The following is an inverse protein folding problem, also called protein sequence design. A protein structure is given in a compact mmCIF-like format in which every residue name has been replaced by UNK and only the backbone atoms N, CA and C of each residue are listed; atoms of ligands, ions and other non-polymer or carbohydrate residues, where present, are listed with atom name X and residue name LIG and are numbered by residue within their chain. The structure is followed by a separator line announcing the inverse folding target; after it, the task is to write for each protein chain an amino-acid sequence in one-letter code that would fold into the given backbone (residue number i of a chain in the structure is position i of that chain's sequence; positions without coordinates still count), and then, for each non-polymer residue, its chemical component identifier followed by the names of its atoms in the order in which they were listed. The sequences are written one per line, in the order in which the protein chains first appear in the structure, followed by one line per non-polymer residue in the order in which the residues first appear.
data_IF_420167364785
#
_entry.id   IF_420167364785
#
_cell.length_a   1.000
_cell.length_b   1.000
_cell.length_c   1.000
_cell.angle_alpha   90.00
_cell.angle_beta   90.00
_cell.angle_gamma   90.00
#
_symmetry.space_group_name_H-M   'P 1'
#
loop_
_entity.id
_entity.type
_entity.pdbx_description
1 polymer ?
#
# COMPACT_ATOMS: atom_id res chain seq x y z
N UNK A 1 21.40 2.39 0.20
CA UNK A 1 22.26 1.16 0.36
C UNK A 1 22.97 1.23 0.86
N UNK A 2 24.26 1.94 1.38
CA UNK A 2 24.96 1.77 2.55
C UNK A 2 24.47 1.72 3.93
N UNK A 3 23.52 2.71 4.13
CA UNK A 3 22.61 2.23 5.79
C UNK A 3 21.99 0.77 5.69
N UNK A 4 21.25 0.61 4.07
CA UNK A 4 20.73 -0.92 4.42
C UNK A 4 22.07 -2.31 4.70
N UNK A 5 23.02 -2.06 4.12
CA UNK A 5 24.20 -3.21 4.04
C UNK A 5 24.67 -2.84 5.35
N UNK A 6 24.61 -1.79 6.39
CA UNK A 6 25.40 -1.50 7.66
C UNK A 6 24.23 -2.43 8.69
N UNK A 7 22.61 -2.04 8.31
CA UNK A 7 21.48 -2.56 8.94
C UNK A 7 21.79 -4.09 9.15
N UNK A 8 22.40 -4.93 7.95
CA UNK A 8 22.30 -5.85 7.53
C UNK A 8 23.49 -6.78 8.43
N UNK A 9 24.60 -5.66 8.02
CA UNK A 9 25.48 -6.55 9.24
C UNK A 9 25.40 -6.72 10.37
N UNK A 10 24.75 -5.31 11.15
CA UNK A 10 24.70 -5.15 12.29
C UNK A 10 23.99 -6.69 12.83
N UNK A 11 23.12 -7.10 12.45
CA UNK A 11 21.80 -8.00 12.18
C UNK A 11 22.54 -9.72 11.93
N UNK A 12 23.59 -9.60 11.41
CA UNK A 12 24.46 -10.79 11.11
C UNK A 12 23.37 -11.06 9.81
N UNK A 13 23.21 -10.67 8.99
CA UNK A 13 22.02 -10.58 7.49
C UNK A 13 22.84 -11.04 6.11
N UNK A 14 23.17 -11.73 5.52
CA UNK A 14 24.54 -12.36 4.88
C UNK A 14 23.50 -11.34 3.63
N UNK A 15 22.58 -11.87 3.47
CA UNK A 15 21.78 -11.48 2.24
C UNK A 15 21.01 -10.37 1.90
N UNK A 16 20.93 -9.56 0.85
CA UNK A 16 20.60 -8.59 0.80
C UNK A 16 20.04 -8.55 -0.79
N UNK A 17 18.75 -8.17 -0.89
CA UNK A 17 18.14 -7.81 -2.33
C UNK A 17 17.42 -6.23 -2.12
N UNK A 18 17.69 -5.99 -3.42
CA UNK A 18 17.36 -4.32 -3.61
C UNK A 18 16.66 -4.76 -5.26
N UNK A 19 16.22 -4.03 -5.54
CA UNK A 19 15.45 -3.95 -7.33
C UNK A 19 16.41 -3.67 -7.75
N UNK A 20 16.76 -2.26 -7.68
CA UNK A 20 17.80 -1.18 -8.68
C UNK A 20 18.95 -2.24 -8.83
N UNK A 21 19.41 -3.43 -7.60
CA UNK A 21 20.42 -4.48 -8.41
C UNK A 21 20.03 -5.65 -8.82
N UNK A 22 19.33 -6.08 -8.61
CA UNK A 22 18.49 -7.26 -8.88
C UNK A 22 17.16 -7.52 -10.37
N UNK A 23 16.98 -6.57 -10.81
CA UNK A 23 16.19 -6.17 -11.86
C UNK A 23 16.86 -5.46 -12.85
N UNK A 24 17.30 -5.89 -14.03
CA UNK A 24 17.58 -5.71 -15.30
C UNK A 24 16.42 -4.13 -15.62
N UNK A 25 17.01 -3.19 -16.30
CA UNK A 25 16.00 -2.30 -16.32
C UNK A 25 16.57 -1.51 -17.82
N UNK A 26 16.21 -2.77 -18.67
CA UNK A 26 17.25 -2.33 -20.14
C UNK A 26 15.66 -2.14 -21.12
N UNK A 27 15.86 -0.81 -21.39
CA UNK A 27 15.07 -0.28 -22.31
C UNK A 27 14.88 -1.37 -23.67
N UNK A 28 15.75 -1.41 -23.95
CA UNK A 28 16.06 -2.64 -25.34
C UNK A 28 15.74 -3.95 -24.94
N UNK A 29 15.32 -4.04 -23.83
CA UNK A 29 15.67 -5.52 -23.29
C UNK A 29 14.67 -5.80 -22.40
N UNK A 30 12.95 -5.57 -22.37
CA UNK A 30 12.09 -5.17 -21.29
C UNK A 30 11.99 -7.09 -20.21
N UNK A 31 12.60 -7.89 -20.54
CA UNK A 31 12.28 -9.22 -20.12
C UNK A 31 12.10 -9.81 -19.13
N UNK A 32 13.32 -8.75 -18.28
CA UNK A 32 13.75 -9.00 -16.69
C UNK A 32 13.01 -8.36 -16.17
N UNK A 33 12.47 -7.23 -16.50
CA UNK A 33 11.17 -6.44 -15.69
C UNK A 33 10.05 -6.98 -15.76
N UNK A 34 9.57 -7.43 -16.79
CA UNK A 34 8.05 -8.65 -17.20
C UNK A 34 8.23 -8.77 -16.33
N UNK A 35 9.37 -10.14 -16.04
CA UNK A 35 9.15 -11.62 -15.44
C UNK A 35 9.29 -11.13 -13.40
N UNK A 36 10.33 -10.05 -13.37
CA UNK A 36 10.76 -10.12 -11.54
C UNK A 36 9.45 -8.92 -11.59
N UNK A 37 8.92 -8.10 -12.07
CA UNK A 37 7.65 -7.27 -11.45
C UNK A 37 6.62 -8.31 -11.16
N UNK A 38 6.33 -9.52 -12.18
CA UNK A 38 5.43 -10.27 -11.13
C UNK A 38 5.73 -11.09 -9.94
N UNK A 39 7.07 -11.06 -9.47
CA UNK A 39 7.50 -11.85 -8.42
C UNK A 39 8.04 -11.30 -7.63
N UNK A 40 7.83 -9.71 -7.34
CA UNK A 40 8.47 -8.68 -6.38
C UNK A 40 7.59 -9.24 -5.20
N UNK A 41 6.57 -9.40 -5.31
CA UNK A 41 5.87 -9.87 -4.26
C UNK A 41 5.81 -10.55 -3.37
N UNK A 42 6.72 -12.09 -3.99
CA UNK A 42 6.90 -13.37 -3.30
C UNK A 42 8.20 -12.52 -2.63
N UNK A 43 9.38 -12.04 -3.16
CA UNK A 43 10.79 -11.49 -2.66
C UNK A 43 10.21 -11.04 -1.00
N UNK A 44 9.42 -10.24 -1.49
CA UNK A 44 8.17 -9.72 0.21
C UNK A 44 8.35 -10.63 0.66
N UNK A 45 7.03 -11.38 0.27
CA UNK A 45 6.84 -12.60 1.39
C UNK A 45 7.78 -13.65 2.23
N UNK A 46 8.46 -14.17 1.06
CA UNK A 46 9.57 -14.77 1.73
C UNK A 46 10.81 -14.20 2.30
N UNK A 47 10.99 -12.47 2.30
CA UNK A 47 11.66 -11.97 2.84
C UNK A 47 12.27 -12.28 4.67
N UNK A 48 13.27 -11.90 4.91
CA UNK A 48 13.81 -12.74 6.22
C UNK A 48 12.91 -11.28 7.09
N UNK A 49 13.47 -10.28 7.07
CA UNK A 49 12.67 -8.91 6.94
C UNK A 49 12.91 -7.95 5.81
N UNK A 50 11.69 -6.80 5.84
CA UNK A 50 11.63 -5.59 5.05
C UNK A 50 12.70 -4.73 5.44
N UNK A 51 13.60 -3.87 5.00
CA UNK A 51 13.83 -2.54 5.44
C UNK A 51 12.97 -1.50 5.03
N UNK A 52 12.26 -0.75 5.41
CA UNK A 52 11.40 0.38 5.23
C UNK A 52 11.82 1.81 5.47
N UNK A 53 12.83 2.80 4.76
CA UNK A 53 13.34 3.76 4.96
C UNK A 53 12.38 4.39 4.54
N UNK A 54 11.63 5.17 5.65
CA UNK A 54 10.77 5.76 5.33
C UNK A 54 10.91 7.58 6.09
N UNK A 55 11.97 7.79 6.49
CA UNK A 55 12.37 9.41 6.95
C UNK A 55 13.27 10.10 5.48
N UNK A 56 13.87 9.71 4.81
CA UNK A 56 14.39 10.15 3.58
C UNK A 56 13.47 10.41 2.55
N UNK A 57 13.27 11.98 1.87
CA UNK A 57 12.57 11.94 0.71
C UNK A 57 13.65 11.69 -0.56
N UNK A 58 14.39 11.22 -0.37
CA UNK A 58 15.96 10.30 -1.38
C UNK A 58 16.29 9.66 -1.06
N UNK A 59 16.72 8.64 -2.27
CA UNK A 59 17.42 7.67 -1.57
C UNK A 59 19.04 8.15 -1.25
N UNK A 60 19.67 9.21 -1.65
CA UNK A 60 20.82 10.23 -1.21
C UNK A 60 21.21 10.52 0.05
N UNK A 61 19.82 10.22 0.76
CA UNK A 61 20.05 10.87 2.36
C UNK A 61 20.37 9.23 3.20
N UNK A 62 20.75 9.48 3.89
CA UNK A 62 21.03 8.41 5.05
C UNK A 62 19.80 7.67 5.61
N UNK A 63 18.98 6.84 5.92
CA UNK A 63 17.97 6.84 7.08
C UNK A 63 18.14 6.13 8.24
N UNK A 64 19.43 6.37 8.60
CA UNK A 64 20.31 6.09 9.56
C UNK A 64 20.69 7.36 10.38
N UNK A 65 20.43 8.41 9.77
CA UNK A 65 20.56 10.11 10.37
C UNK A 65 19.49 10.37 10.43
N UNK A 66 18.96 10.00 11.64
CA UNK A 66 18.07 10.92 12.41
C UNK A 66 18.20 11.78 13.35
N UNK A 67 17.41 13.22 13.15
CA UNK A 67 17.23 14.35 13.89
C UNK A 67 16.34 13.98 14.90
N UNK A 68 16.96 13.50 16.12
CA UNK A 68 15.68 13.40 17.15
C UNK A 68 15.83 14.80 17.65
N UNK A 69 14.38 15.15 17.49
CA UNK A 69 13.72 16.65 17.95
C UNK A 69 13.12 15.93 19.44
N UNK A 70 14.29 16.03 20.37
CA UNK A 70 14.02 15.92 21.88
C UNK A 70 14.35 16.68 22.56
N UNK A 71 13.47 17.52 23.49
CA UNK A 71 13.96 18.47 24.76
C UNK A 71 14.17 17.33 26.15
N UNK A 72 15.43 17.15 26.85
CA UNK A 72 15.99 16.14 27.95
C UNK A 72 15.66 17.52 28.85
N UNK A 73 15.26 17.11 29.91
CA UNK A 73 15.24 17.85 31.27
C UNK A 73 15.54 16.98 32.80
N UNK A 74 16.03 17.40 33.32
CA UNK A 74 16.33 16.83 35.04
C UNK A 74 14.73 17.75 35.19
N UNK A 75 14.11 16.31 36.35
CA UNK A 75 13.80 16.74 37.25
C UNK A 75 13.67 16.19 38.89
N UNK A 76 13.51 17.30 40.20
CA UNK A 76 13.95 16.94 41.13
C UNK A 76 12.20 17.03 42.12
N UNK A 77 11.81 15.97 42.23
CA UNK A 77 10.19 16.09 43.11
C UNK A 77 10.68 17.11 44.27
N UNK A 78 9.44 18.21 44.53
CA UNK A 78 9.77 19.18 45.32
C UNK A 78 8.72 18.74 46.38
N UNK A 79 8.21 17.58 46.46
CA UNK A 79 7.27 16.83 47.77
C UNK A 79 7.69 15.46 47.78
N UNK A 80 8.57 14.76 46.92
CA UNK A 80 9.40 14.08 47.31
C UNK A 80 10.67 13.42 47.16
N UNK A 81 11.95 13.96 47.80
CA UNK A 81 12.84 14.39 47.54
C UNK A 81 13.96 13.08 46.43
N UNK A 82 13.65 11.64 47.48
CA UNK A 82 14.42 10.67 46.48
C UNK A 82 13.69 10.78 44.61
N UNK A 83 12.49 11.16 44.55
CA UNK A 83 12.19 11.17 43.30
C UNK A 83 12.80 12.10 42.88
N UNK A 84 13.89 11.99 41.62
CA UNK A 84 14.25 12.48 41.24
C UNK A 84 14.49 11.98 39.38
N UNK A 85 14.78 12.46 38.46
CA UNK A 85 15.13 11.96 36.82
C UNK A 85 15.02 12.62 35.63
N UNK A 86 14.66 12.26 34.83
CA UNK A 86 14.72 13.26 33.58
C UNK A 86 13.56 12.49 32.71
N UNK A 87 12.82 13.94 32.44
CA UNK A 87 12.01 13.95 31.24
C UNK A 87 12.37 14.16 30.15
N UNK A 88 12.12 13.13 29.10
CA UNK A 88 11.85 13.81 27.78
C UNK A 88 10.98 14.50 26.88
N UNK A 89 10.79 15.48 26.05
CA UNK A 89 9.68 16.04 25.60
C UNK A 89 9.68 15.43 23.60
N UNK A 90 9.03 14.62 23.76
CA UNK A 90 9.11 14.87 21.79
C UNK A 90 7.91 15.29 21.42
N UNK A 91 8.35 16.08 20.30
CA UNK A 91 7.01 17.06 19.73
C UNK A 91 6.46 15.95 19.07
N UNK A 92 5.07 16.67 19.10
CA UNK A 92 3.83 15.95 18.49
C UNK A 92 3.45 16.42 17.25
N UNK A 93 3.00 15.51 16.06
CA UNK A 93 3.10 15.71 14.66
C UNK A 93 1.74 16.41 14.84
N UNK A 94 1.17 17.34 13.79
CA UNK A 94 -0.27 17.78 13.57
C UNK A 94 -0.70 17.06 12.39
N UNK A 95 -1.93 16.23 12.40
CA UNK A 95 -2.98 15.81 11.49
C UNK A 95 -3.62 16.45 11.00
N UNK A 96 -3.92 17.43 9.77
CA UNK A 96 -5.17 18.26 9.91
C UNK A 96 -5.48 19.19 10.78
N UNK A 97 -4.43 19.71 11.73
CA UNK A 97 -4.96 20.77 12.34
C UNK A 97 -5.13 19.96 13.94
N UNK A 98 -5.37 18.51 14.18
CA UNK A 98 -5.21 17.49 15.33
C UNK A 98 -3.97 16.99 15.70
N UNK A 99 -3.90 17.30 17.38
CA UNK A 99 -2.22 16.32 17.57
C UNK A 99 -2.24 14.59 17.31
N UNK A 100 -1.05 14.52 16.86
CA UNK A 100 -1.43 12.84 16.69
C UNK A 100 -0.11 12.66 17.88
N UNK A 101 -0.23 12.01 19.01
CA UNK A 101 0.48 11.68 19.68
C UNK A 101 1.17 10.30 19.77
N UNK A 102 1.21 9.23 18.71
CA UNK A 102 1.44 7.94 18.63
C UNK A 102 2.60 8.60 17.24
N UNK A 103 4.23 8.14 17.87
CA UNK A 103 4.73 8.50 17.26
C UNK A 103 4.81 7.88 15.63
N UNK A 104 4.57 6.52 15.39
CA UNK A 104 4.70 5.58 14.30
C UNK A 104 3.71 6.18 13.40
N UNK A 105 2.19 6.62 13.67
CA UNK A 105 1.39 7.45 12.72
C UNK A 105 2.14 8.68 12.49
N UNK A 106 2.56 9.48 13.10
CA UNK A 106 3.18 10.36 12.55
C UNK A 106 4.74 10.90 11.59
N UNK A 107 4.92 9.42 11.95
CA UNK A 107 6.25 8.81 11.02
C UNK A 107 5.75 7.83 9.48
N UNK A 108 5.01 7.58 9.62
CA UNK A 108 3.70 6.76 8.47
C UNK A 108 3.26 7.46 7.80
N UNK A 109 2.55 8.55 8.21
CA UNK A 109 1.35 9.90 7.62
C UNK A 109 2.91 10.71 6.75
N UNK A 110 3.92 11.07 7.31
CA UNK A 110 4.67 11.80 6.94
C UNK A 110 5.63 11.15 5.43
N UNK A 111 5.99 9.92 5.69
CA UNK A 111 6.79 9.32 5.13
C UNK A 111 6.65 9.14 3.26
N UNK A 112 7.42 10.24 2.76
CA UNK A 112 7.74 9.54 1.48
C UNK A 112 7.24 8.05 0.97
N UNK A 113 8.25 7.30 1.41
CA UNK A 113 7.97 5.88 1.38
C UNK A 113 6.33 5.05 0.97
N UNK A 114 6.05 5.72 2.21
CA UNK A 114 4.05 5.40 2.05
C UNK A 114 3.13 5.90 1.18
N UNK A 115 3.47 6.93 -0.10
CA UNK A 115 2.84 7.72 -0.50
C UNK A 115 3.71 7.13 -2.18
N UNK A 116 3.88 5.94 -1.89
CA UNK A 116 4.92 5.10 -3.57
C UNK A 116 4.11 4.04 -3.63
N UNK A 117 4.01 4.11 -5.29
CA UNK A 117 3.01 2.57 -5.49
C UNK A 117 3.28 1.61 -5.44
N UNK A 118 4.34 1.64 -5.84
CA UNK A 118 5.47 -0.05 -5.65
C UNK A 118 5.77 -0.21 -4.43
N UNK A 119 5.71 0.07 -3.07
CA UNK A 119 5.91 0.38 -1.64
C UNK A 119 4.48 -0.36 -1.09
N UNK A 120 3.61 -0.45 -1.63
CA UNK A 120 2.29 -1.17 -1.59
C UNK A 120 2.51 -2.84 -1.61
N UNK A 121 3.28 -3.20 -2.09
CA UNK A 121 3.23 -4.67 -1.51
C UNK A 121 4.75 -4.92 -0.55
N UNK A 122 5.14 -4.19 -0.47
CA UNK A 122 6.68 -3.73 0.50
C UNK A 122 5.74 -3.75 1.40
N UNK A 123 4.65 -2.83 1.79
CA UNK A 123 4.14 -2.83 3.04
C UNK A 123 3.13 -3.91 3.51
N UNK A 124 2.70 -4.67 2.45
CA UNK A 124 1.76 -5.22 2.70
C UNK A 124 2.06 -7.33 2.67
N UNK A 125 2.75 -7.07 1.94
CA UNK A 125 3.20 -8.60 1.61
C UNK A 125 4.56 -8.97 3.06
N UNK A 126 5.38 -8.07 2.95
CA UNK A 126 6.53 -8.56 3.85
C UNK A 126 6.22 -8.86 5.51
N UNK A 127 6.48 -10.52 5.95
CA UNK A 127 5.87 -10.84 6.86
C UNK A 127 6.49 -9.70 8.54
N UNK A 128 7.82 -9.63 7.87
CA UNK A 128 8.45 -8.74 9.21
C UNK A 128 9.20 -7.45 8.66
N UNK A 129 9.02 -6.44 9.38
CA UNK A 129 9.41 -5.25 8.48
C UNK A 129 9.99 -4.28 10.01
N UNK A 130 11.35 -3.82 9.40
CA UNK A 130 12.08 -2.90 9.78
C UNK A 130 12.03 -1.03 9.25
N UNK A 131 10.60 -0.47 10.32
CA UNK A 131 10.90 0.93 9.72
C UNK A 131 11.45 1.65 10.15
N UNK A 132 12.56 2.26 9.49
CA UNK A 132 13.01 3.50 10.10
C UNK A 132 12.47 4.84 9.87
N UNK A 133 11.53 5.28 10.64
CA UNK A 133 10.92 6.64 10.83
C UNK A 133 11.85 7.96 11.32
N UNK A 134 11.31 8.87 11.19
CA UNK A 134 12.35 10.22 11.55
C UNK A 134 12.16 9.83 13.07
N UNK A 135 11.28 10.09 13.71
CA UNK A 135 11.54 9.97 15.16
C UNK A 135 11.53 8.70 15.57
N UNK A 136 11.25 7.88 15.32
CA UNK A 136 11.41 6.18 15.89
C UNK A 136 12.19 4.97 15.21
N UNK A 137 12.63 3.90 15.44
CA UNK A 137 12.66 2.85 14.58
C UNK A 137 11.63 1.71 15.15
N UNK A 138 10.89 1.07 14.18
CA UNK A 138 9.47 -0.28 14.99
C UNK A 138 9.97 -1.23 13.49
N UNK A 139 9.80 -2.01 14.72
CA UNK A 139 9.54 -3.83 14.16
C UNK A 139 7.83 -3.98 14.35
N UNK A 140 7.63 -4.27 13.31
CA UNK A 140 6.58 -4.85 12.53
C UNK A 140 6.68 -6.85 12.14
N UNK A 141 6.40 -7.70 13.11
CA UNK A 141 5.49 -8.63 12.49
C UNK A 141 4.08 -9.62 12.82
N UNK A 142 3.37 -9.41 11.44
CA UNK A 142 2.53 -9.83 11.12
C UNK A 142 0.98 -8.33 12.23
N UNK A 143 0.41 -8.60 12.97
CA UNK A 143 -0.35 -7.33 13.64
C UNK A 143 0.33 -6.52 14.93
N UNK A 144 1.22 -7.39 14.95
CA UNK A 144 1.78 -6.76 16.22
C UNK A 144 3.22 -5.95 15.45
N UNK A 145 3.49 -4.80 15.97
CA UNK A 145 4.30 -3.41 15.70
C UNK A 145 4.73 -3.63 17.45
N UNK A 146 6.18 -3.25 17.43
CA UNK A 146 7.04 -2.83 18.68
C UNK A 146 7.64 -1.62 18.38
N UNK A 147 8.12 -0.72 18.69
CA UNK A 147 8.92 0.46 18.59
C UNK A 147 9.99 0.71 19.62
N UNK A 148 10.67 1.76 19.04
CA UNK A 148 12.11 1.53 20.01
C UNK A 148 12.06 2.01 21.26
N UNK A 149 10.97 2.94 21.96
CA UNK A 149 11.10 2.71 23.09
C UNK A 149 9.68 2.33 23.60
N UNK A 150 9.70 0.68 23.21
CA UNK A 150 9.67 -0.82 24.03
C UNK A 150 8.01 -0.35 24.35
N UNK A 151 7.38 0.49 23.54
CA UNK A 151 5.73 0.59 23.29
C UNK A 151 5.35 -0.70 21.80
N UNK A 152 3.94 -1.68 22.82
CA UNK A 152 3.47 -2.48 21.80
C UNK A 152 2.15 -2.01 21.50
N UNK A 153 1.98 -1.88 19.90
CA UNK A 153 0.59 -1.93 19.46
C UNK A 153 0.16 -3.02 18.53
N UNK A 154 -1.00 -3.36 18.41
CA UNK A 154 -2.00 -4.33 17.59
C UNK A 154 -2.49 -3.54 16.72
N UNK A 155 -1.86 -3.65 15.01
CA UNK A 155 -2.85 -2.88 13.78
C UNK A 155 -4.09 -4.13 13.81
N UNK A 156 -5.10 -3.84 14.17
CA UNK A 156 -6.63 -4.41 14.06
C UNK A 156 -6.97 -4.32 12.37
N UNK A 157 -6.47 -3.21 11.61
CA UNK A 157 -6.96 -3.06 10.30
C UNK A 157 -5.86 -3.78 9.45
N UNK A 158 -4.85 -4.11 9.82
CA UNK A 158 -3.86 -5.23 9.27
C UNK A 158 -4.35 -6.25 8.52
N UNK A 159 -4.75 -5.96 6.69
CA UNK A 159 -4.98 -7.13 5.81
C UNK A 159 -3.95 -8.66 6.38
N UNK A 160 -3.61 -9.45 6.40
CA UNK A 160 -3.02 -10.46 6.80
C UNK A 160 -3.27 -11.42 4.82
N UNK A 161 -2.81 -10.86 4.30
CA UNK A 161 -2.70 -11.67 3.04
C UNK A 161 -1.87 -13.16 2.49
N UNK A 162 -1.52 -13.43 3.56
CA UNK A 162 -1.09 -14.67 3.98
C UNK A 162 -1.33 -15.63 4.42
N UNK A 163 -3.05 -15.27 5.04
CA UNK A 163 -3.52 -16.40 6.46
C UNK A 163 -5.13 -15.80 6.21
N UNK A 164 -5.58 -16.04 5.05
CA UNK A 164 -7.29 -16.36 4.74
C UNK A 164 -7.26 -17.89 4.90
N UNK A 165 -7.09 -18.46 6.34
CA UNK A 165 -7.05 -20.08 6.73
C UNK A 165 -8.94 -19.35 7.05
N UNK A 166 -9.78 -19.55 6.68
CA UNK A 166 -11.36 -19.38 7.00
C UNK A 166 -12.21 -18.28 6.47
N UNK A 167 -11.60 -18.23 5.25
CA UNK A 167 -12.19 -16.47 4.89
C UNK A 167 -13.36 -16.89 3.70
N UNK A 168 -14.18 -16.48 3.67
CA UNK A 168 -15.16 -16.68 2.25
C UNK A 168 -14.75 -15.93 1.49
N UNK A 169 -14.48 -15.65 0.25
CA UNK A 169 -14.44 -15.10 -0.99
C UNK A 169 -15.13 -13.95 -0.98
N UNK A 170 -16.08 -13.43 -0.54
CA UNK A 170 -16.88 -12.07 -0.31
C UNK A 170 -15.80 -11.06 0.69
N UNK A 171 -15.47 -11.66 1.54
CA UNK A 171 -14.46 -11.22 2.35
C UNK A 171 -12.79 -11.22 2.13
N UNK A 172 -12.64 -11.68 1.29
CA UNK A 172 -10.85 -11.63 0.35
C UNK A 172 -11.81 -10.74 -0.17
N UNK A 173 -12.75 -10.42 -1.22
CA UNK A 173 -13.10 -9.38 -2.32
C UNK A 173 -13.10 -8.18 -1.80
N UNK A 174 -13.58 -8.37 -0.63
CA UNK A 174 -13.78 -7.03 0.59
C UNK A 174 -11.96 -6.08 0.55
N UNK A 175 -11.32 -7.09 1.18
CA UNK A 175 -10.53 -6.83 1.60
C UNK A 175 -9.42 -5.92 0.31
N UNK A 176 -9.95 -6.94 -0.68
CA UNK A 176 -9.02 -6.35 -1.68
C UNK A 176 -9.69 -5.26 -2.46
N UNK A 177 -10.90 -4.69 -2.56
CA UNK A 177 -11.42 -3.49 -2.60
C UNK A 177 -10.82 -2.11 -1.54
N UNK A 178 -10.63 -2.98 -0.15
CA UNK A 178 -10.22 -1.94 0.79
C UNK A 178 -8.76 -1.56 0.33
N UNK A 179 -7.51 -2.85 -0.12
CA UNK A 179 -6.70 -2.55 -0.90
C UNK A 179 -6.62 -1.67 -2.15
N UNK A 180 -7.01 -1.87 -2.87
CA UNK A 180 -7.37 -0.56 -4.03
C UNK A 180 -7.89 0.97 -3.56
N UNK A 181 -8.66 1.06 -2.24
CA UNK A 181 -8.99 2.40 -1.45
C UNK A 181 -7.34 2.96 -0.92
N UNK A 182 -6.32 2.18 -0.19
CA UNK A 182 -5.44 2.73 0.01
C UNK A 182 -4.40 2.67 -0.54
N UNK A 183 -4.47 2.11 -1.72
CA UNK A 183 -3.19 2.19 -2.92
C UNK A 183 -3.19 3.11 -3.86
N UNK A 184 -4.95 2.85 -4.48
CA UNK A 184 -4.86 4.41 -5.58
C UNK A 184 -4.33 5.81 -5.64
N UNK A 185 -4.23 6.03 -4.74
CA UNK A 185 -3.96 8.13 -4.19
C UNK A 185 -2.48 7.62 -3.94
N UNK A 186 -1.74 6.60 -3.82
CA UNK A 186 -0.06 6.29 -4.40
C UNK A 186 0.28 6.98 -5.67
N UNK A 187 2.04 7.39 -5.30
CA UNK A 187 2.49 8.02 -6.47
C UNK A 187 3.05 7.04 -7.24
N UNK A 188 2.81 7.49 -8.63
CA UNK A 188 3.40 5.93 -9.71
C UNK A 188 4.72 7.01 -10.57
N UNK A 189 5.65 6.26 -11.10
CA UNK A 189 6.53 7.56 -11.85
C UNK A 189 5.98 6.91 -12.84
N UNK A 190 5.56 5.82 -13.35
CA UNK A 190 4.46 5.93 -14.83
C UNK A 190 3.43 4.96 -14.64
N UNK A 191 2.22 5.39 -15.15
CA UNK A 191 0.38 4.66 -14.78
C UNK A 191 0.90 3.49 -15.09
N UNK A 192 1.21 3.38 -16.47
CA UNK A 192 1.28 1.70 -16.39
C UNK A 192 2.09 1.39 -15.70
N UNK A 193 2.73 1.39 -14.49
CA UNK A 193 3.19 0.38 -13.55
C UNK A 193 1.80 -0.27 -12.68
N UNK A 194 0.74 0.50 -12.37
CA UNK A 194 -0.19 0.58 -11.55
C UNK A 194 -1.29 -0.87 -11.19
N UNK A 195 -1.14 -1.98 -12.15
CA UNK A 195 -1.49 -3.45 -11.77
C UNK A 195 -0.17 -4.16 -11.29
N UNK A 196 0.63 -4.10 -12.18
CA UNK A 196 2.12 -4.48 -11.66
C UNK A 196 2.58 -4.64 -10.44
N UNK A 197 2.51 -2.89 -9.90
CA UNK A 197 2.75 -2.56 -8.78
C UNK A 197 1.72 -3.26 -7.69
N UNK A 198 0.60 -4.14 -8.00
CA UNK A 198 -0.56 -4.21 -7.23
C UNK A 198 -0.56 -5.81 -7.44
N UNK A 199 0.53 -6.61 -8.49
CA UNK A 199 0.50 -7.90 -8.67
C UNK A 199 0.11 -8.81 -7.70
N UNK A 200 1.52 -9.01 -6.69
CA UNK A 200 1.48 -9.54 -5.74
C UNK A 200 0.42 -10.07 -4.96
N UNK A 201 -0.44 -8.72 -4.24
CA UNK A 201 -1.66 -8.70 -3.88
C UNK A 201 -2.91 -9.48 -4.64
N UNK A 202 -2.99 -9.05 -5.91
CA UNK A 202 -3.98 -9.93 -6.68
C UNK A 202 -3.08 -11.24 -6.74
N UNK A 203 -1.96 -11.67 -6.55
CA UNK A 203 -2.19 -13.53 -6.97
C UNK A 203 -2.46 -13.46 -5.70
N UNK A 204 -2.58 -13.27 -3.78
CA UNK A 204 -2.89 -13.50 -3.06
C UNK A 204 -4.04 -13.89 -3.08
N UNK A 205 -5.06 -12.97 -3.95
CA UNK A 205 -6.47 -12.88 -3.79
C UNK A 205 -7.06 -14.46 -4.89
N UNK A 206 -6.45 -14.33 -6.08
CA UNK A 206 -6.53 -15.51 -7.28
C UNK A 206 -5.57 -16.67 -6.47
N UNK A 207 -5.02 -16.83 -5.38
CA UNK A 207 -4.72 -17.98 -5.11
C UNK A 207 -5.47 -18.64 -4.06
N UNK A 208 -6.22 -17.68 -3.66
CA UNK A 208 -8.52 -17.85 -2.42
C UNK A 208 -8.88 -18.04 -2.93
N UNK A 209 -9.35 -17.75 -3.87
CA UNK A 209 -10.57 -17.49 -4.88
C UNK A 209 -10.56 -18.29 -6.22
N UNK A 210 -9.43 -18.35 -6.58
CA UNK A 210 -9.03 -19.05 -8.26
C UNK A 210 -10.35 -17.89 -9.13
N UNK A 211 -10.20 -16.56 -8.95
CA UNK A 211 -11.48 -16.12 -9.52
C UNK A 211 -10.88 -15.15 -10.66
N UNK A 212 -10.99 -14.90 -12.04
CA UNK A 212 -10.41 -13.97 -12.98
C UNK A 212 -10.01 -13.44 -12.45
N UNK A 213 -9.10 -12.73 -12.50
CA UNK A 213 -8.45 -11.50 -12.48
C UNK A 213 -9.06 -10.55 -13.68
N UNK A 214 -9.12 -9.06 -13.86
CA UNK A 214 -9.62 -8.28 -15.08
C UNK A 214 -8.94 -7.24 -14.99
N UNK A 215 -9.14 -5.97 -15.50
CA UNK A 215 -8.33 -4.82 -15.44
C UNK A 215 -8.58 -4.59 -13.94
N UNK A 216 -7.70 -5.24 -12.79
CA UNK A 216 -7.97 -4.44 -11.55
C UNK A 216 -9.22 -4.53 -10.78
N UNK A 217 -9.86 -5.72 -11.10
CA UNK A 217 -11.20 -6.12 -10.50
C UNK A 217 -11.70 -7.76 -10.62
N UNK A 218 -12.17 -8.29 -9.88
CA UNK A 218 -12.59 -9.54 -9.98
C UNK A 218 -13.50 -10.13 -10.80
N UNK A 219 -13.87 -11.15 -11.59
CA UNK A 219 -15.07 -11.09 -12.48
C UNK A 219 -16.44 -11.91 -11.23
N UNK A 220 -15.69 -12.54 -10.22
CA UNK A 220 -17.20 -12.78 -9.54
C UNK A 220 -17.70 -11.86 -8.54
N UNK A 221 -16.79 -10.97 -8.31
CA UNK A 221 -17.04 -10.07 -7.54
C UNK A 221 -17.45 -8.36 -8.33
N UNK A 222 -17.83 -8.82 -9.90
CA UNK A 222 -17.71 -7.30 -10.50
C UNK A 222 -18.69 -6.65 -10.27
N UNK A 223 -20.20 -7.16 -10.12
CA UNK A 223 -20.86 -6.73 -9.13
C UNK A 223 -21.55 -5.48 -8.30
N UNK A 224 -20.23 -5.98 -7.05
CA UNK A 224 -19.74 -4.71 -6.45
C UNK A 224 -18.93 -3.94 -6.71
N UNK A 225 -17.94 -4.51 -7.13
CA UNK A 225 -16.21 -4.11 -7.64
C UNK A 225 -16.62 -2.79 -8.19
N UNK A 226 -17.67 -3.30 -9.64
CA UNK A 226 -17.64 -1.84 -10.62
C UNK A 226 -18.78 -0.99 -9.72
N UNK A 227 -19.00 -0.85 -8.24
CA UNK A 227 -20.00 0.31 -8.00
C UNK A 227 -18.43 1.64 -7.10
N UNK A 228 -17.22 1.29 -7.49
CA UNK A 228 -16.33 2.58 -6.93
C UNK A 228 -16.38 3.99 -7.74
N UNK A 229 -16.08 4.38 -6.61
CA UNK A 229 -16.32 6.27 -7.22
C UNK A 229 -14.96 6.95 -6.91
N UNK A 230 -14.32 7.50 -8.03
CA UNK A 230 -13.41 8.26 -7.76
C UNK A 230 -13.46 9.68 -6.48
N UNK A 231 -12.87 9.91 -5.15
CA UNK A 231 -12.56 10.57 -4.20
C UNK A 231 -11.51 11.91 -4.62
N UNK A 232 -11.69 12.72 -4.35
CA UNK A 232 -10.26 13.68 -3.96
C UNK A 232 -10.43 15.32 -4.93
N UNK A 233 -9.48 16.04 -4.35
CA UNK A 233 -9.68 17.96 -5.03
C UNK A 233 -9.35 17.14 -5.98
N UNK A 234 -10.59 17.44 -7.30
CA UNK A 234 -10.57 17.22 -8.68
C UNK A 234 -11.81 16.62 -8.89
N UNK A 235 -12.79 16.09 -8.22
CA UNK A 235 -14.08 15.68 -8.66
C UNK A 235 -15.11 16.58 -9.40
N UNK A 236 -14.93 17.69 -8.58
CA UNK A 236 -15.78 18.90 -9.30
C UNK A 236 -14.91 19.45 -10.61
N UNK A 237 -13.91 18.58 -11.10
CA UNK A 237 -13.45 18.99 -12.07
C UNK A 237 -14.44 19.51 -13.05
N UNK A 238 -14.55 20.49 -14.24
CA UNK A 238 -15.16 20.41 -15.50
C UNK A 238 -15.78 19.29 -16.23
N UNK A 239 -16.01 19.08 -16.67
CA UNK A 239 -16.08 17.42 -17.66
C UNK A 239 -15.30 18.44 -18.67
N UNK A 240 -15.18 19.09 -19.84
CA UNK A 240 -13.79 19.07 -20.23
C UNK A 240 -12.86 18.57 -20.02
N UNK A 241 -12.18 19.28 -18.05
CA UNK A 241 -11.06 18.42 -17.59
C UNK A 241 -11.14 16.71 -17.52
N UNK A 242 -12.24 16.34 -17.16
CA UNK A 242 -12.47 15.04 -16.82
C UNK A 242 -12.30 14.22 -18.40
N UNK A 243 -12.72 14.65 -19.70
CA UNK A 243 -12.86 14.22 -20.93
C UNK A 243 -10.88 14.43 -21.16
N UNK A 244 -10.25 15.19 -21.13
CA UNK A 244 -8.96 14.50 -21.19
C UNK A 244 -8.41 14.12 -20.10
N UNK A 245 -8.32 13.75 -19.05
CA UNK A 245 -7.72 13.12 -18.46
C UNK A 245 -8.11 11.41 -19.08
N UNK A 246 -9.34 11.46 -19.25
CA UNK A 246 -9.97 9.84 -20.16
C UNK A 246 -8.92 9.96 -21.35
N UNK A 247 -8.88 10.53 -22.42
CA UNK A 247 -8.21 10.71 -23.68
C UNK A 247 -6.69 10.60 -23.34
N UNK A 248 -5.99 11.13 -21.98
CA UNK A 248 -4.80 10.38 -21.56
C UNK A 248 -4.80 9.33 -21.41
N UNK A 249 -5.66 8.82 -20.35
CA UNK A 249 -5.98 7.48 -19.87
C UNK A 249 -6.00 6.71 -21.02
N UNK A 250 -6.23 6.68 -22.02
CA UNK A 250 -6.62 6.16 -23.13
C UNK A 250 -5.26 5.75 -23.46
N UNK A 251 -4.34 6.51 -23.55
CA UNK A 251 -3.04 6.01 -23.74
C UNK A 251 -1.88 4.57 -22.95
N UNK A 252 -2.45 4.78 -21.53
CA UNK A 252 -2.64 3.46 -20.63
C UNK A 252 -2.86 1.91 -20.78
N UNK A 253 -3.85 1.84 -22.29
CA UNK A 253 -4.16 0.54 -22.38
C UNK A 253 -5.40 0.43 -20.90
N UNK A 254 -5.56 1.19 -20.25
CA UNK A 254 -6.72 0.68 -19.30
C UNK A 254 -8.15 0.84 -19.53
N UNK A 255 -8.94 0.17 -19.44
CA UNK A 255 -10.59 -0.16 -19.59
C UNK A 255 -11.13 0.88 -18.77
N UNK A 256 -12.38 1.68 -19.93
CA UNK A 256 -13.02 3.08 -18.93
C UNK A 256 -13.78 2.68 -17.77
N UNK A 257 -14.29 1.43 -17.46
CA UNK A 257 -14.79 1.03 -16.71
C UNK A 257 -13.89 0.53 -15.23
N UNK A 258 -12.74 0.35 -15.44
CA UNK A 258 -12.14 0.01 -14.37
C UNK A 258 -11.85 1.33 -13.53
N UNK A 259 -11.29 1.15 -12.10
CA UNK A 259 -10.50 2.10 -11.65
C UNK A 259 -9.44 2.53 -12.18
N UNK A 260 -8.38 1.79 -12.73
CA UNK A 260 -7.23 1.79 -13.43
C UNK A 260 -6.76 3.13 -14.16
N UNK A 261 -8.15 3.19 -15.16
CA UNK A 261 -8.34 4.21 -16.31
C UNK A 261 -8.08 5.67 -14.82
N UNK A 262 -8.15 5.23 -13.94
CA UNK A 262 -8.94 6.79 -12.86
C UNK A 262 -7.55 7.46 -11.95
N UNK A 263 -6.57 8.32 -12.30
CA UNK A 263 -5.81 8.64 -10.78
C UNK A 263 -6.41 9.07 -9.93
N UNK A 264 -6.06 8.79 -8.97
CA UNK A 264 -6.74 9.51 -7.55
C UNK A 264 -7.53 8.62 -6.47
N UNK A 265 -7.43 8.94 -5.63
CA UNK A 265 -8.20 8.13 -4.26
C UNK A 265 -9.64 7.78 -4.81
N UNK A 266 -9.98 5.98 -4.60
CA UNK A 266 -10.64 5.58 -5.45
C UNK A 266 -11.61 4.74 -3.98
N UNK A 267 -12.83 5.03 -3.86
CA UNK A 267 -13.52 4.07 -2.81
C UNK A 267 -14.72 3.45 -3.28
N UNK A 268 -14.84 2.24 -2.95
CA UNK A 268 -16.35 0.73 -3.47
C UNK A 268 -16.77 1.48 -2.49
N UNK A 269 -17.65 2.03 -2.64
CA UNK A 269 -19.08 2.21 -1.30
C UNK A 269 -19.96 2.50 -2.51
N UNK A 270 -20.81 1.56 -1.64
CA UNK A 270 -22.11 1.22 -2.00
C UNK A 270 -23.14 2.19 -1.37
N UNK A 271 -22.31 2.80 -0.65
CA UNK A 271 -23.75 4.02 0.27
C UNK A 271 -23.56 5.53 -0.75
N UNK A 272 -22.58 5.18 -1.20
CA UNK A 272 -22.00 6.77 -2.21
C UNK A 272 -23.00 6.45 -3.57
N UNK A 273 -22.81 5.28 -4.19
CA UNK A 273 -23.67 5.04 -5.59
C UNK A 273 -24.99 4.87 -4.79
N UNK A 274 -25.52 4.69 -3.73
CA UNK A 274 -26.83 4.38 -3.64
C UNK A 274 -27.25 5.49 -2.97
N UNK A 275 -27.17 6.62 -2.60
CA UNK A 275 -27.39 8.06 -2.10
C UNK A 275 -28.02 8.65 -3.13
N UNK A 276 -27.89 8.29 -4.21
CA UNK A 276 -29.37 8.69 -5.53
C UNK A 276 -30.14 7.73 -5.80
N UNK A 277 -29.87 6.38 -4.67
CA UNK A 277 -31.06 5.61 -5.48
C UNK A 277 -31.68 5.37 -3.68
N UNK A 278 -33.32 5.68 -3.45
CA UNK A 278 -33.69 6.09 -2.46
C UNK A 278 -34.20 4.54 -1.62
N UNK A 279 -34.31 4.32 -0.82
CA UNK A 279 -34.41 2.97 0.06
C UNK A 279 -35.02 2.02 -0.63
N UNK A 280 -35.69 1.97 -1.85
CA UNK A 280 -35.89 0.84 -2.63
C UNK A 280 -34.55 -0.14 -3.11
N UNK A 281 -34.06 -0.82 -2.19
CA UNK A 281 -32.95 -1.49 -2.49
C UNK A 281 -33.75 -2.90 -3.11
N UNK A 282 -34.22 -2.53 -4.41
CA UNK A 282 -34.71 -3.58 -5.46
C UNK A 282 -33.77 -4.47 -6.00
N UNK A 283 -32.90 -4.26 -5.56
CA UNK A 283 -31.51 -5.58 -6.15
C UNK A 283 -32.35 -6.13 -6.18
N UNK A 284 -32.86 -6.71 -7.74
CA UNK A 284 -33.72 -7.90 -8.42
C UNK A 284 -32.62 -9.37 -8.16
N UNK A 285 -32.60 -10.55 -7.98
CA UNK A 285 -32.44 -11.44 -8.09
C UNK A 285 -31.79 -12.03 -8.97
N UNK A 286 -32.15 -11.20 -10.27
CA UNK A 286 -31.95 -11.97 -11.91
C UNK A 286 -30.92 -11.59 -12.28
N UNK A 287 -29.83 -10.96 -11.80
CA UNK A 287 -28.55 -10.49 -12.05
C UNK A 287 -27.35 -10.94 -11.12
N UNK A 288 -27.45 -12.38 -11.10
CA UNK A 288 -26.08 -13.11 -10.22
C UNK A 288 -25.05 -13.46 -11.04
N UNK A 289 -25.02 -12.86 -12.97
CA UNK A 289 -23.84 -13.07 -13.59
C UNK A 289 -23.90 -11.87 -14.44
N UNK A 290 -22.63 -10.88 -14.55
CA UNK A 290 -22.22 -9.78 -15.46
C UNK A 290 -21.71 -10.65 -16.54
N UNK A 291 -21.95 -10.96 -17.52
CA UNK A 291 -21.17 -12.14 -18.58
C UNK A 291 -20.37 -10.85 -19.31
N UNK A 292 -19.39 -10.46 -18.87
CA UNK A 292 -18.08 -9.88 -19.58
C UNK A 292 -17.26 -10.43 -20.37
N UNK A 293 -17.06 -10.05 -21.82
CA UNK A 293 -16.69 -10.69 -22.48
C UNK A 293 -15.22 -9.01 -22.82
N UNK A 294 -14.22 -9.55 -22.71
CA UNK A 294 -13.19 -8.60 -22.95
C UNK A 294 -12.16 -9.41 -24.38
N UNK A 295 -12.01 -9.05 -25.20
CA UNK A 295 -10.90 -9.00 -26.44
C UNK A 295 -10.16 -7.97 -26.11
N UNK A 296 -8.92 -8.03 -25.22
CA UNK A 296 -7.61 -7.06 -25.13
C UNK A 296 -6.93 -7.17 -26.18
N UNK A 297 -7.18 -6.23 -27.26
CA UNK A 297 -5.77 -5.44 -28.35
C UNK A 297 -4.68 -5.23 -27.26
N UNK A 298 -3.60 -6.19 -27.97
CA UNK A 298 -2.27 -6.08 -27.80
C UNK A 298 -1.86 -7.42 -26.61
N UNK A 299 -0.82 -8.30 -27.36
CA UNK A 299 -0.65 -9.75 -26.89
C UNK A 299 0.58 -9.28 -25.78
N UNK A 300 0.19 -10.04 -24.05
CA UNK A 300 1.45 -9.65 -23.42
C UNK A 300 0.87 -10.68 -22.15
N UNK A 301 0.12 -11.06 -21.89
CA UNK A 301 -0.52 -12.41 -20.43
C UNK A 301 -0.63 -13.31 -20.98
N UNK A 302 0.09 -14.57 -21.40
CA UNK A 302 0.23 -15.70 -21.57
C UNK A 302 -0.67 -16.13 -20.28
N UNK A 303 -1.38 -17.20 -21.04
CA UNK A 303 -2.76 -17.46 -20.24
C UNK A 303 -1.78 -18.65 -19.57
N UNK A 304 -1.84 -18.57 -17.94
CA UNK A 304 -1.93 -19.46 -17.14
C UNK A 304 -2.69 -20.84 -17.89
N UNK A 305 -1.94 -21.54 -18.12
CA UNK A 305 -2.83 -22.96 -17.81
C UNK A 305 -2.43 -23.76 -18.90
N UNK A 306 -1.68 -24.68 -19.09
CA UNK A 306 -1.88 -25.54 -19.56
C UNK A 306 -1.47 -26.90 -18.65
#
# INVERSE_FOLDING_TARGET
MQDSVAVCKALSIRYLWIDALCIIQDPADPSDWERESERVGQVYQHAYFTICAMAPPSCHQSFLARSQHTIQFDFQSSLYLPARGQYTLHFAGLSSGVPVFEPMLIDLYNSPWDKRGWVYQEQELSPKKLLFGQHMVYFECGRNRLSENGEVFSQDDAVDWSRWTNFTPEQVYRDFREAIRKYSSRSLSYESDRLPALAGVAKCVFECTGSKYLAGLWMEDLHIALLWVAKGPGIRQSLAKRLELLRASRGSGAPSWSWVSHPGYIEHSLFACLRGLGTDSHLRPEYTSIDGWTALKGAGLKQFGE
#
